data_IF_565403859828
#
_entry.id   IF_565403859828
#
_cell.length_a   1.000
_cell.length_b   1.000
_cell.length_c   1.000
_cell.angle_alpha   90.00
_cell.angle_beta   90.00
_cell.angle_gamma   90.00
#
_symmetry.space_group_name_H-M   'P 1'
#
loop_
_entity.id
_entity.type
_entity.pdbx_description
1 polymer ?
#
# COMPACT_ATOMS: atom_id res chain seq x y z
N UNK A 1 -0.32 10.91 -10.60
CA UNK A 1 0.80 10.78 -10.07
C UNK A 1 0.42 9.37 -8.96
N UNK A 2 0.76 8.20 -9.90
CA UNK A 2 0.59 6.88 -9.62
C UNK A 2 1.54 6.32 -8.23
N UNK A 3 1.29 5.26 -7.48
CA UNK A 3 1.42 4.89 -6.87
C UNK A 3 2.90 3.98 -7.21
N UNK A 4 3.05 3.66 -8.43
CA UNK A 4 3.84 3.64 -9.42
C UNK A 4 5.03 3.82 -9.41
N UNK A 5 4.91 5.11 -9.92
CA UNK A 5 5.50 6.30 -10.28
C UNK A 5 5.92 6.48 -8.33
N UNK A 6 5.89 6.79 -7.67
CA UNK A 6 6.20 6.70 -6.41
C UNK A 6 7.11 5.72 -5.99
N UNK A 7 7.31 4.95 -6.28
CA UNK A 7 8.45 3.75 -6.81
C UNK A 7 9.46 4.15 -7.15
N UNK A 8 9.14 4.61 -8.23
CA UNK A 8 10.68 5.06 -9.08
C UNK A 8 10.95 5.89 -9.27
N UNK A 9 10.41 7.28 -8.50
CA UNK A 9 10.68 8.23 -7.38
C UNK A 9 11.20 8.74 -6.05
N UNK A 10 11.12 7.45 -5.88
CA UNK A 10 11.57 7.16 -3.92
C UNK A 10 12.99 7.17 -4.04
N UNK A 11 12.97 8.01 -3.09
CA UNK A 11 14.46 8.26 -3.14
C UNK A 11 15.36 7.45 -2.24
N UNK A 12 16.61 7.01 -2.63
CA UNK A 12 17.61 6.07 -1.66
C UNK A 12 17.27 6.88 -0.06
N UNK A 13 16.66 5.75 0.85
CA UNK A 13 16.44 6.51 2.34
C UNK A 13 18.09 5.97 2.56
N UNK A 14 19.20 6.96 3.37
CA UNK A 14 20.46 6.33 4.10
C UNK A 14 19.98 6.13 5.66
N UNK A 15 19.88 4.67 6.42
CA UNK A 15 19.48 4.38 7.48
C UNK A 15 18.83 3.82 7.71
N UNK A 16 17.80 3.28 6.43
CA UNK A 16 16.88 2.38 6.44
C UNK A 16 17.27 0.95 6.03
N UNK A 17 16.96 0.10 7.50
CA UNK A 17 17.15 -1.51 7.21
C UNK A 17 16.76 -2.48 5.97
N UNK A 18 15.52 -2.17 5.41
CA UNK A 18 14.89 -2.60 4.92
C UNK A 18 13.94 -1.77 4.43
N UNK A 19 13.87 -1.38 2.74
CA UNK A 19 12.81 -1.16 2.37
C UNK A 19 11.46 -2.21 1.02
N UNK A 20 10.54 -1.91 1.52
CA UNK A 20 9.56 -3.17 1.38
C UNK A 20 8.66 -2.35 0.56
N UNK A 21 8.86 -2.49 -0.49
CA UNK A 21 7.92 -2.51 -1.67
C UNK A 21 6.83 -2.64 -1.50
N UNK A 22 4.93 -1.83 -1.40
CA UNK A 22 3.71 -1.97 -1.84
C UNK A 22 3.31 -1.63 -3.35
N UNK A 23 3.33 -2.62 -4.15
CA UNK A 23 2.98 -1.85 -5.07
C UNK A 23 1.21 -2.38 -5.10
N UNK A 24 0.39 -1.75 -5.72
CA UNK A 24 -0.75 -1.11 -6.02
C UNK A 24 -1.26 -0.68 -7.52
N UNK A 25 -2.09 -1.24 -7.89
CA UNK A 25 -2.17 -0.76 -9.43
C UNK A 25 -3.64 0.99 -9.03
N UNK A 26 -3.15 1.63 -9.69
CA UNK A 26 -3.07 2.94 -9.61
C UNK A 26 -5.18 2.71 -9.58
N UNK A 27 -6.19 3.38 -9.16
CA UNK A 27 -7.40 2.73 -9.15
C UNK A 27 -7.83 4.37 -10.16
N UNK A 28 -6.67 5.35 -10.69
CA UNK A 28 -7.04 6.07 -11.21
C UNK A 28 -7.17 5.87 -13.12
N UNK A 29 -7.05 4.45 -13.45
CA UNK A 29 -6.65 4.14 -14.94
C UNK A 29 -8.07 3.93 -15.02
N UNK A 30 -9.03 3.86 -14.02
CA UNK A 30 -10.67 3.93 -13.76
C UNK A 30 -11.56 5.35 -13.71
N UNK A 31 -10.72 6.36 -14.14
CA UNK A 31 -11.37 7.52 -13.71
C UNK A 31 -12.52 7.81 -15.05
N UNK A 32 -13.47 8.59 -14.72
CA UNK A 32 -14.44 9.15 -15.62
C UNK A 32 -14.97 7.76 -16.03
N UNK A 33 -14.88 6.45 -16.05
CA UNK A 33 -15.63 5.16 -16.30
C UNK A 33 -16.84 5.01 -15.29
N UNK A 34 -17.69 4.48 -15.31
CA UNK A 34 -18.61 3.21 -14.74
C UNK A 34 -17.82 2.84 -13.19
N UNK A 35 -16.76 2.55 -13.42
CA UNK A 35 -16.04 1.48 -12.75
C UNK A 35 -15.71 2.55 -11.37
N UNK A 36 -15.06 3.68 -11.67
CA UNK A 36 -14.53 4.50 -10.62
C UNK A 36 -14.58 4.13 -9.43
N UNK A 37 -15.59 4.53 -8.71
CA UNK A 37 -16.38 4.01 -7.64
C UNK A 37 -15.76 2.70 -7.03
N UNK A 38 -15.55 1.34 -7.97
CA UNK A 38 -15.77 0.36 -7.26
C UNK A 38 -14.15 0.20 -7.62
N UNK A 39 -13.04 0.42 -8.04
CA UNK A 39 -11.39 0.29 -8.73
C UNK A 39 -11.23 1.30 -7.37
N UNK A 40 -11.74 2.44 -6.72
CA UNK A 40 -11.14 2.72 -5.43
C UNK A 40 -11.46 2.11 -4.80
N UNK A 41 -12.96 1.57 -4.30
CA UNK A 41 -13.01 0.70 -3.04
C UNK A 41 -11.96 -0.41 -2.70
N UNK A 42 -12.00 -1.43 -4.30
CA UNK A 42 -11.13 -2.26 -3.98
C UNK A 42 -9.87 -1.96 -3.67
N UNK A 43 -9.14 -1.42 -4.72
CA UNK A 43 -7.47 -0.54 -3.60
C UNK A 43 -7.72 -0.16 -2.41
N UNK A 44 -8.44 0.68 -1.70
CA UNK A 44 -8.57 0.74 -0.45
C UNK A 44 -8.75 -0.58 0.47
N UNK A 45 -9.87 -1.38 0.36
CA UNK A 45 -10.03 -2.41 1.12
C UNK A 45 -8.70 -3.48 1.38
N UNK A 46 -7.88 -3.32 -0.65
CA UNK A 46 -6.68 -4.22 -0.34
C UNK A 46 -5.65 -3.63 0.44
N UNK A 47 -5.39 -2.51 0.19
CA UNK A 47 -4.39 -1.32 0.93
C UNK A 47 -4.60 -1.82 2.82
N UNK A 48 -5.86 -1.70 3.14
CA UNK A 48 -6.28 -1.83 4.74
C UNK A 48 -6.44 -3.28 5.10
N UNK A 49 -6.37 -4.09 4.62
CA UNK A 49 -6.21 -5.17 4.55
C UNK A 49 -4.98 -5.97 5.03
N UNK A 50 -3.59 -5.13 4.21
CA UNK A 50 -2.52 -5.86 3.90
C UNK A 50 -2.13 -5.18 5.24
N UNK A 51 -2.19 -3.89 5.19
CA UNK A 51 -1.51 -3.05 6.32
C UNK A 51 -2.31 -3.35 7.66
N UNK A 52 -3.53 -3.90 7.92
CA UNK A 52 -3.82 -4.56 9.02
C UNK A 52 -4.28 -6.15 9.51
N UNK A 53 -3.39 -6.93 8.60
CA UNK A 53 -2.23 -7.85 8.76
C UNK A 53 -0.74 -8.09 8.95
N UNK A 54 -0.73 -6.90 9.07
CA UNK A 54 1.14 -7.11 9.49
C UNK A 54 1.08 -5.94 10.78
N UNK A 55 0.41 -5.43 11.34
CA UNK A 55 0.34 -4.88 12.27
C UNK A 55 -0.31 -5.39 13.49
N UNK A 56 -1.36 -6.49 13.21
CA UNK A 56 -1.84 -7.74 13.64
C UNK A 56 -0.76 -8.55 14.15
N UNK A 57 0.34 -9.11 13.12
CA UNK A 57 1.19 -10.48 12.87
C UNK A 57 2.67 -9.49 13.61
N UNK A 58 2.79 -8.17 14.16
CA UNK A 58 3.65 -7.36 14.36
C UNK A 58 3.49 -7.57 16.04
N UNK A 59 1.86 -6.64 16.22
CA UNK A 59 1.39 -6.81 17.63
C UNK A 59 1.36 -8.49 18.44
N UNK A 60 1.23 -9.64 17.32
CA UNK A 60 1.94 -11.00 18.32
C UNK A 60 3.02 -11.03 19.14
N UNK A 61 4.10 -10.74 17.90
CA UNK A 61 5.21 -10.53 17.94
C UNK A 61 6.09 -10.21 18.66
N UNK A 62 5.03 -8.25 18.94
CA UNK A 62 5.65 -7.51 20.42
C UNK A 62 5.67 -7.69 21.40
N UNK A 63 4.47 -8.54 21.94
CA UNK A 63 3.95 -8.98 23.10
C UNK A 63 4.87 -9.09 24.25
N UNK A 64 5.36 -8.26 24.59
CA UNK A 64 6.35 -7.47 25.68
C UNK A 64 5.64 -8.86 27.23
N UNK A 65 6.50 -9.82 27.31
CA UNK A 65 6.42 -10.36 28.50
C UNK A 65 6.80 -9.22 29.60
#
# INVERSE_FOLDING_TARGET
MTCSDADKNCPYIPGAEKRISLKYDDPKEFDNTALEIKKYEECSYKIATEIFYVFSEVSKKIKIH
#
